data_IF_475871599907
#
_entry.id   IF_475871599907
#
_cell.length_a   1.000
_cell.length_b   1.000
_cell.length_c   1.000
_cell.angle_alpha   90.00
_cell.angle_beta   90.00
_cell.angle_gamma   90.00
#
_symmetry.space_group_name_H-M   'P 1'
#
loop_
_entity.id
_entity.type
_entity.pdbx_description
1 polymer ?
#
# COMPACT_ATOMS: atom_id res chain seq x y z
N UNK A 1 9.57 -24.31 2.94
CA UNK A 1 8.06 -23.94 2.39
C UNK A 1 7.90 -22.82 3.48
N UNK A 2 7.45 -23.27 4.98
CA UNK A 2 6.83 -21.88 5.75
C UNK A 2 8.19 -20.87 5.78
N UNK A 3 9.13 -20.81 5.89
CA UNK A 3 10.51 -19.74 5.90
C UNK A 3 10.20 -19.04 4.87
N UNK A 4 9.87 -19.44 3.32
CA UNK A 4 9.48 -18.85 2.41
C UNK A 4 8.52 -17.47 2.69
N UNK A 5 7.43 -18.54 3.12
CA UNK A 5 5.98 -17.54 3.38
C UNK A 5 6.02 -16.58 4.55
N UNK A 6 6.74 -16.89 5.25
CA UNK A 6 7.22 -15.41 6.53
C UNK A 6 7.50 -14.65 6.04
N UNK A 7 8.84 -15.06 4.94
CA UNK A 7 9.68 -13.74 4.59
C UNK A 7 8.82 -13.11 3.48
N UNK A 8 8.01 -13.76 2.79
CA UNK A 8 7.59 -12.75 1.55
C UNK A 8 6.65 -12.11 2.23
N UNK A 9 5.59 -12.30 3.44
CA UNK A 9 4.85 -11.52 4.53
C UNK A 9 5.56 -10.50 4.78
N UNK A 10 6.83 -10.44 5.73
CA UNK A 10 8.15 -9.61 5.50
C UNK A 10 8.04 -8.12 4.66
N UNK A 11 8.73 -8.65 3.33
CA UNK A 11 8.75 -8.42 2.15
C UNK A 11 7.39 -7.42 1.67
N UNK A 12 6.35 -7.46 2.05
CA UNK A 12 5.27 -6.84 1.67
C UNK A 12 5.09 -6.00 2.56
N UNK A 13 5.19 -5.93 3.92
CA UNK A 13 5.25 -5.14 4.97
C UNK A 13 6.48 -4.34 4.78
N UNK A 14 7.76 -4.03 4.15
CA UNK A 14 8.43 -3.41 3.77
C UNK A 14 8.43 -3.19 2.71
N UNK A 15 7.79 -3.39 1.68
CA UNK A 15 7.66 -2.56 0.63
C UNK A 15 6.85 -1.24 0.89
N UNK A 16 5.52 -1.38 1.59
CA UNK A 16 4.34 -0.99 1.70
C UNK A 16 4.60 0.24 2.94
N UNK A 17 5.60 -0.18 3.60
CA UNK A 17 6.08 0.90 4.42
C UNK A 17 6.97 2.01 3.87
N UNK A 18 8.08 1.72 3.51
CA UNK A 18 8.91 2.18 2.29
C UNK A 18 7.66 3.52 1.58
N UNK A 19 7.03 2.74 0.59
CA UNK A 19 5.97 3.74 -0.05
C UNK A 19 5.15 4.97 0.94
N UNK A 20 4.75 4.25 2.27
CA UNK A 20 3.62 4.96 3.27
C UNK A 20 4.68 6.19 3.56
N UNK A 21 6.21 5.88 3.77
CA UNK A 21 6.76 6.86 3.79
C UNK A 21 7.45 7.92 3.08
N UNK A 22 7.92 7.66 1.58
CA UNK A 22 8.03 8.79 0.58
C UNK A 22 6.70 9.38 0.46
N UNK A 23 5.74 8.45 0.64
CA UNK A 23 4.08 9.81 0.14
C UNK A 23 4.03 10.66 1.19
N UNK A 24 4.42 9.89 2.61
CA UNK A 24 4.65 10.90 3.70
C UNK A 24 5.17 11.86 3.76
N UNK A 25 6.45 11.37 3.51
CA UNK A 25 7.38 12.72 3.31
C UNK A 25 6.98 13.79 1.99
N UNK A 26 6.62 13.39 0.91
CA UNK A 26 5.95 14.26 0.00
C UNK A 26 4.84 15.05 0.28
N UNK A 27 3.62 14.78 0.95
CA UNK A 27 2.71 15.34 1.50
C UNK A 27 3.13 16.31 2.64
N UNK A 28 4.28 15.86 3.53
CA UNK A 28 4.95 17.21 4.36
C UNK A 28 5.32 18.12 3.55
N UNK A 29 6.47 18.38 2.61
CA UNK A 29 6.90 18.59 1.86
C UNK A 29 6.09 19.88 0.52
N UNK A 30 4.81 19.09 0.45
CA UNK A 30 3.61 19.77 -0.51
C UNK A 30 3.13 21.19 1.17
N UNK A 31 3.05 20.77 1.96
CA UNK A 31 2.17 21.23 3.06
C UNK A 31 3.13 22.74 3.44
N UNK A 32 4.23 22.56 3.93
CA UNK A 32 5.64 23.14 3.91
C UNK A 32 5.34 24.36 2.65
N UNK A 33 5.66 23.88 1.22
CA UNK A 33 5.93 24.69 0.25
C UNK A 33 4.64 25.44 -0.16
N UNK A 34 3.11 25.33 0.03
CA UNK A 34 1.82 26.07 0.49
C UNK A 34 1.60 26.55 1.47
N UNK A 35 2.34 26.70 2.53
CA UNK A 35 2.11 27.13 3.64
C UNK A 35 0.84 26.40 4.36
N UNK A 36 0.45 25.38 4.48
CA UNK A 36 -0.94 25.40 4.41
C UNK A 36 -1.02 23.79 5.19
N UNK A 37 -0.78 23.94 6.39
CA UNK A 37 -0.54 22.38 7.31
C UNK A 37 -1.79 21.93 7.26
N UNK A 38 -2.87 22.30 7.02
CA UNK A 38 -4.34 21.25 6.70
C UNK A 38 -3.88 20.69 5.53
N UNK A 39 -3.60 20.68 4.50
CA UNK A 39 -3.70 20.41 3.19
C UNK A 39 -2.39 19.21 3.70
N UNK A 40 -1.44 19.30 4.16
CA UNK A 40 -0.10 17.97 4.68
C UNK A 40 -1.19 17.08 5.12
N UNK A 41 -1.64 17.89 6.23
CA UNK A 41 -2.96 16.54 7.08
C UNK A 41 -3.43 15.60 6.28
N UNK A 42 -4.29 16.56 5.75
CA UNK A 42 -5.31 15.36 4.67
C UNK A 42 -4.58 14.43 3.60
N UNK A 43 -3.33 15.23 3.08
CA UNK A 43 -2.73 13.91 2.20
C UNK A 43 -2.05 12.89 2.91
N UNK A 44 -1.22 13.48 3.96
CA UNK A 44 -0.96 12.24 4.34
C UNK A 44 -2.09 11.48 5.31
N UNK A 45 -3.10 11.67 5.79
CA UNK A 45 -4.21 11.07 5.74
C UNK A 45 -5.07 10.14 5.04
N UNK A 46 -4.94 10.69 3.52
CA UNK A 46 -5.67 9.71 2.38
C UNK A 46 -4.44 9.05 2.33
N UNK A 47 -3.08 8.92 2.37
CA UNK A 47 -1.93 8.10 1.84
C UNK A 47 -2.49 6.92 2.84
N UNK A 48 -2.49 7.12 3.92
CA UNK A 48 -2.54 6.61 5.27
C UNK A 48 -4.01 5.51 5.47
N UNK A 49 -4.92 5.87 4.79
CA UNK A 49 -6.29 5.35 4.94
C UNK A 49 -5.91 4.48 3.74
N UNK A 50 -5.28 5.09 2.20
CA UNK A 50 -4.98 4.04 0.90
C UNK A 50 -4.00 3.48 0.84
N UNK A 51 -2.58 3.15 1.51
CA UNK A 51 -2.06 1.90 2.38
C UNK A 51 -3.32 1.23 2.81
N UNK A 52 -3.57 1.30 3.88
CA UNK A 52 -4.40 0.47 4.38
C UNK A 52 -5.78 -0.26 3.91
N UNK A 53 -6.09 0.26 2.88
CA UNK A 53 -7.00 -0.57 1.90
C UNK A 53 -6.18 -1.23 1.16
N UNK A 54 -5.10 -0.85 0.28
CA UNK A 54 -4.70 -1.36 -0.89
C UNK A 54 -3.70 -2.43 -0.05
N UNK A 55 -3.39 -2.71 1.36
CA UNK A 55 -3.02 -4.17 1.97
C UNK A 55 -3.89 -4.91 1.14
N UNK A 56 -5.08 -5.02 1.82
CA UNK A 56 -5.88 -6.22 1.82
C UNK A 56 -6.59 -6.21 0.01
N UNK A 57 -6.83 -5.19 -0.77
CA UNK A 57 -7.15 -5.43 -2.18
C UNK A 57 -6.16 -5.61 -3.06
N UNK A 58 -5.06 -4.84 -2.91
CA UNK A 58 -3.63 -5.14 -4.15
C UNK A 58 -3.30 -6.42 -4.61
N UNK A 59 -3.65 -7.90 -3.70
CA UNK A 59 -3.41 -8.91 -3.57
C UNK A 59 -4.61 -9.30 -5.14
N UNK A 60 -5.67 -9.11 -5.20
CA UNK A 60 -6.58 -9.23 -6.00
C UNK A 60 -6.89 -8.68 -7.03
N UNK A 61 -6.86 -7.26 -7.01
CA UNK A 61 -5.86 -6.58 -8.22
C UNK A 61 -4.82 -6.71 -8.98
N UNK A 62 -3.99 -7.08 -8.49
CA UNK A 62 -2.73 -8.09 -9.31
C UNK A 62 -2.89 -9.31 -10.16
N UNK A 63 -3.84 -9.90 -9.49
CA UNK A 63 -4.61 -11.04 -10.35
C UNK A 63 -5.32 -11.06 -11.33
N UNK A 64 -6.41 -9.73 -10.97
CA UNK A 64 -7.08 -9.23 -11.89
C UNK A 64 -6.41 -8.84 -13.20
N UNK A 65 -5.43 -7.89 -12.93
CA UNK A 65 -4.37 -7.49 -13.71
C UNK A 65 -3.75 -8.49 -14.72
N UNK A 66 -3.37 -10.06 -14.11
CA UNK A 66 -2.61 -10.40 -14.80
C UNK A 66 -3.93 -11.95 -15.41
N UNK A 67 -5.18 -11.73 -15.62
CA UNK A 67 -6.30 -12.09 -15.89
C UNK A 67 -6.25 -13.65 -15.30
N UNK A 68 -6.00 -13.67 -14.39
CA UNK A 68 -5.92 -14.88 -13.50
C UNK A 68 -7.45 -15.35 -13.29
N UNK A 69 -7.92 -16.47 -13.81
CA UNK A 69 -9.38 -16.90 -13.63
C UNK A 69 -8.77 -18.25 -12.34
N UNK A 70 -10.33 -17.59 -11.53
CA UNK A 70 -10.62 -18.35 -10.14
C UNK A 70 -11.13 -19.47 -10.50
N UNK A 71 -9.45 -20.88 -9.93
CA UNK A 71 -9.95 -22.28 -10.62
C UNK A 71 -10.89 -22.26 -9.00
N UNK A 72 -12.06 -23.03 -9.27
CA UNK A 72 -13.01 -23.65 -8.79
C UNK A 72 -12.17 -25.13 -8.09
N UNK A 73 -11.63 -25.54 -7.06
CA UNK A 73 -11.04 -26.97 -6.55
C UNK A 73 -12.93 -27.72 -6.41
N UNK A 74 -12.81 -28.51 -7.91
CA UNK A 74 -13.56 -29.48 -7.86
C UNK A 74 -12.60 -30.89 -7.01
N UNK A 75 -13.05 -31.05 -5.53
CA UNK A 75 -13.11 -32.21 -4.99
C UNK A 75 -13.93 -33.20 -5.43
#
# INVERSE_FOLDING_TARGET
>A
MYSAISHNKRNTVLIMAVFVAIIGVIGVLVGMYLRNYSLSVIIVGCALLYAWLQYYIAGKLAMAMTGAQEIEKKD
#
